data_IF_832245301057
#
_entry.id   IF_832245301057
#
_cell.length_a   1.000
_cell.length_b   1.000
_cell.length_c   1.000
_cell.angle_alpha   90.00
_cell.angle_beta   90.00
_cell.angle_gamma   90.00
#
_symmetry.space_group_name_H-M   'P 1'
#
loop_
_entity.id
_entity.type
_entity.pdbx_description
1 polymer ?
#
# COMPACT_ATOMS: atom_id res chain seq x y z
N UNK A 1 -15.27 -21.74 5.77
CA UNK A 1 -17.03 -21.66 6.84
C UNK A 1 -16.78 -21.51 7.97
N UNK A 2 -17.51 -20.70 8.60
CA UNK A 2 -17.70 -19.97 9.54
C UNK A 2 -17.68 -21.37 11.14
N UNK A 3 -16.97 -21.35 11.88
CA UNK A 3 -17.77 -22.24 12.80
C UNK A 3 -18.93 -22.22 13.47
N UNK A 4 -20.10 -23.07 13.46
CA UNK A 4 -20.92 -22.71 13.71
C UNK A 4 -20.98 -22.23 15.31
N UNK A 5 -20.31 -23.05 16.17
CA UNK A 5 -20.22 -22.29 17.64
C UNK A 5 -19.86 -21.32 18.18
N UNK A 6 -19.19 -20.77 17.40
CA UNK A 6 -18.75 -19.21 17.19
C UNK A 6 -20.28 -18.46 16.75
N UNK A 7 -20.79 -18.66 15.95
CA UNK A 7 -21.72 -18.28 15.50
C UNK A 7 -22.87 -18.01 16.82
N UNK A 8 -23.34 -19.46 17.26
CA UNK A 8 -24.18 -19.46 18.06
C UNK A 8 -23.45 -18.71 19.89
N UNK A 9 -22.43 -18.78 20.11
CA UNK A 9 -22.03 -17.83 21.12
C UNK A 9 -22.07 -16.42 20.96
N UNK A 10 -22.29 -15.84 19.69
CA UNK A 10 -22.32 -14.48 19.93
C UNK A 10 -23.87 -13.61 19.81
N UNK A 11 -24.53 -15.21 18.98
CA UNK A 11 -26.30 -14.65 19.48
C UNK A 11 -26.32 -14.72 20.55
N UNK A 12 -26.00 -15.40 21.96
CA UNK A 12 -26.41 -15.23 23.19
C UNK A 12 -25.76 -14.07 23.89
N UNK A 13 -24.58 -13.36 23.15
CA UNK A 13 -24.57 -12.20 23.85
C UNK A 13 -25.50 -10.95 23.66
N UNK A 14 -25.34 -10.20 24.21
CA UNK A 14 -26.23 -8.92 24.38
C UNK A 14 -25.36 -7.99 23.30
N UNK A 15 -26.23 -6.79 22.79
CA UNK A 15 -26.26 -6.39 21.29
C UNK A 15 -25.13 -5.42 21.64
N UNK A 16 -24.98 -4.76 22.83
CA UNK A 16 -23.78 -4.14 23.06
C UNK A 16 -22.12 -4.67 22.84
N UNK A 17 -22.35 -6.11 23.72
CA UNK A 17 -21.41 -6.80 23.59
C UNK A 17 -20.68 -7.33 22.07
N UNK A 18 -22.01 -7.64 21.31
CA UNK A 18 -21.52 -7.82 19.87
C UNK A 18 -21.22 -6.79 19.14
N UNK A 19 -21.72 -5.33 19.51
CA UNK A 19 -20.83 -4.11 18.72
C UNK A 19 -19.36 -4.31 19.40
N UNK A 20 -19.31 -4.44 20.17
CA UNK A 20 -17.92 -4.39 21.01
C UNK A 20 -16.92 -5.23 20.24
N UNK A 21 -17.64 -6.57 20.10
CA UNK A 21 -16.66 -7.55 19.33
C UNK A 21 -16.72 -7.36 18.10
N UNK A 22 -17.10 -6.85 17.07
CA UNK A 22 -17.58 -6.53 15.81
C UNK A 22 -16.40 -5.18 15.61
N UNK A 23 -16.01 -4.22 16.68
CA UNK A 23 -15.26 -2.92 16.77
C UNK A 23 -13.44 -3.71 16.87
N UNK A 24 -13.68 -4.58 17.66
CA UNK A 24 -12.19 -5.24 18.37
C UNK A 24 -11.86 -6.06 16.78
N UNK A 25 -12.62 -6.87 15.84
CA UNK A 25 -12.90 -7.65 14.68
C UNK A 25 -11.90 -6.75 13.95
N UNK A 26 -12.57 -5.37 13.48
CA UNK A 26 -12.47 -4.33 12.35
C UNK A 26 -10.95 -3.89 13.00
N UNK A 27 -10.68 -3.43 14.06
CA UNK A 27 -9.46 -3.23 14.49
C UNK A 27 -8.06 -3.82 14.40
N UNK A 28 -8.63 -5.59 14.29
CA UNK A 28 -7.52 -6.71 14.26
C UNK A 28 -7.18 -6.43 12.93
N UNK A 29 -8.19 -6.27 12.17
CA UNK A 29 -8.20 -6.24 10.31
C UNK A 29 -7.48 -5.31 9.65
N UNK A 30 -7.69 -4.00 10.92
CA UNK A 30 -6.76 -2.70 10.23
C UNK A 30 -5.38 -2.86 10.55
N UNK A 31 -5.44 -3.16 11.83
CA UNK A 31 -3.66 -3.63 12.39
C UNK A 31 -3.01 -4.42 11.05
N UNK A 32 -3.56 -5.54 10.87
CA UNK A 32 -2.83 -6.43 9.73
C UNK A 32 -2.72 -5.56 8.15
N UNK A 33 -3.76 -4.85 7.74
CA UNK A 33 -4.02 -4.09 6.71
C UNK A 33 -2.59 -3.39 6.60
N UNK A 34 -2.28 -2.23 7.60
CA UNK A 34 -1.38 -1.32 8.24
C UNK A 34 0.05 -1.72 8.07
N UNK A 35 -0.06 -3.13 8.53
CA UNK A 35 1.87 -3.56 8.37
C UNK A 35 2.00 -3.26 6.87
N UNK A 36 3.15 -2.25 6.75
CA UNK A 36 3.71 -2.31 5.84
C UNK A 36 3.88 -3.75 5.16
N UNK A 37 3.49 -4.39 4.19
CA UNK A 37 4.20 -5.58 3.79
C UNK A 37 5.61 -4.83 3.61
N UNK A 38 6.63 -5.17 3.94
CA UNK A 38 7.99 -5.25 3.46
C UNK A 38 8.39 -5.80 2.68
N UNK A 39 8.10 -4.56 1.18
CA UNK A 39 8.72 -5.54 0.54
C UNK A 39 10.38 -5.17 0.28
N UNK A 40 10.79 -6.42 -0.61
CA UNK A 40 12.20 -6.07 -0.86
C UNK A 40 12.84 -4.84 -1.48
N UNK A 41 13.64 -3.96 -1.31
CA UNK A 41 13.94 -2.49 -2.53
C UNK A 41 13.74 -3.29 -4.09
N UNK A 42 13.94 -4.90 -4.58
CA UNK A 42 13.62 -5.54 -5.46
C UNK A 42 12.38 -4.96 -6.29
N UNK A 43 11.48 -5.76 -5.19
CA UNK A 43 10.08 -6.03 -5.23
C UNK A 43 9.15 -4.16 -5.24
N UNK A 44 9.76 -3.43 -4.45
CA UNK A 44 9.27 -1.99 -4.63
C UNK A 44 9.66 -1.89 -6.01
N UNK A 45 11.00 -1.41 -6.44
CA UNK A 45 11.34 -1.07 -7.93
C UNK A 45 10.54 -1.69 -9.30
N UNK A 46 10.11 -3.24 -9.09
CA UNK A 46 8.86 -3.93 -9.89
C UNK A 46 8.16 -3.43 -10.56
N UNK A 47 7.42 -2.94 -9.04
CA UNK A 47 5.99 -2.45 -8.54
C UNK A 47 6.21 -0.46 -9.37
N UNK A 48 7.39 -0.22 -8.89
CA UNK A 48 7.41 1.46 -9.81
C UNK A 48 7.94 1.50 -11.22
N UNK A 49 7.78 0.29 -11.86
CA UNK A 49 8.88 0.37 -13.19
C UNK A 49 8.24 1.20 -14.08
N UNK A 50 6.84 0.95 -14.36
CA UNK A 50 5.83 1.49 -14.80
C UNK A 50 5.73 3.01 -14.99
N UNK A 51 5.86 3.86 -14.13
CA UNK A 51 6.64 4.98 -13.62
C UNK A 51 7.70 6.05 -14.04
N UNK A 52 9.05 4.71 -14.37
CA UNK A 52 9.80 5.32 -15.57
C UNK A 52 10.40 4.42 -16.20
N UNK A 53 8.83 4.27 -17.62
CA UNK A 53 9.08 3.66 -18.92
C UNK A 53 9.04 5.18 -19.35
N UNK A 54 10.02 5.12 -20.52
CA UNK A 54 9.60 6.28 -21.68
C UNK A 54 8.15 7.26 -21.75
N UNK A 55 7.81 8.09 -21.83
CA UNK A 55 6.66 8.71 -21.91
C UNK A 55 5.45 8.28 -20.86
N UNK A 56 6.44 8.10 -19.59
CA UNK A 56 5.29 7.74 -18.68
C UNK A 56 5.38 9.53 -17.67
N UNK A 57 4.39 9.88 -17.54
CA UNK A 57 4.27 11.24 -16.40
C UNK A 57 4.89 11.59 -15.76
N UNK A 58 6.19 10.99 -15.47
CA UNK A 58 7.37 11.17 -14.61
C UNK A 58 7.97 11.29 -14.92
N UNK A 59 8.42 10.59 -16.42
CA UNK A 59 9.76 10.92 -17.54
C UNK A 59 9.65 12.07 -18.16
N UNK A 60 8.20 12.43 -18.40
CA UNK A 60 7.96 13.53 -19.44
C UNK A 60 8.71 14.79 -19.46
N UNK A 61 8.78 14.57 -17.72
CA UNK A 61 9.66 16.10 -18.11
C UNK A 61 11.23 16.25 -18.35
N UNK A 62 11.60 14.94 -18.31
CA UNK A 62 13.10 14.95 -18.65
C UNK A 62 13.19 14.50 -20.02
N UNK A 63 12.31 13.52 -20.45
CA UNK A 63 12.49 12.86 -21.53
C UNK A 63 12.07 14.38 -22.71
N UNK A 64 11.46 15.43 -22.12
CA UNK A 64 11.64 16.55 -23.71
C UNK A 64 12.42 17.65 -23.02
N UNK A 65 13.65 17.74 -22.35
CA UNK A 65 14.57 18.45 -21.66
C UNK A 65 15.57 18.31 -22.50
N UNK A 66 15.43 18.89 -23.53
CA UNK A 66 17.19 18.90 -24.11
C UNK A 66 17.75 19.73 -23.96
N UNK A 67 18.32 20.23 -22.36
CA UNK A 67 19.02 20.68 -21.73
C UNK A 67 19.98 19.99 -21.89
N UNK A 68 21.60 20.04 -22.47
CA UNK A 68 22.35 19.49 -22.65
C UNK A 68 23.12 19.89 -20.73
N UNK A 69 23.03 19.00 -19.88
CA UNK A 69 23.28 18.89 -18.80
C UNK A 69 24.58 18.96 -18.63
N UNK A 70 25.48 18.87 -19.55
CA UNK A 70 26.71 18.92 -19.70
C UNK A 70 27.28 20.12 -20.28
N UNK A 71 26.56 21.35 -20.49
CA UNK A 71 27.17 22.51 -21.32
C UNK A 71 27.49 23.41 -20.12
N UNK A 72 27.37 23.10 -18.94
CA UNK A 72 28.05 24.06 -18.06
C UNK A 72 29.47 22.97 -17.15
N UNK A 73 29.84 21.98 -18.14
CA UNK A 73 31.11 21.38 -17.40
C UNK A 73 32.66 21.77 -17.42
N UNK A 74 32.15 22.77 -18.47
CA UNK A 74 33.76 23.40 -18.68
C UNK A 74 33.94 24.99 -17.90
N UNK A 75 33.01 25.35 -16.83
CA UNK A 75 32.58 26.42 -15.94
C UNK A 75 33.27 26.14 -14.53
N UNK A 76 34.22 24.64 -14.95
CA UNK A 76 34.59 24.42 -13.42
C UNK A 76 36.24 25.23 -13.03
#
# INVERSE_FOLDING_TARGET
MINPQILEAIKEMPNVQRLEMIEFALQLIREEMQKPKKLSLTAAAEIMRSYYEEGSRLTEFVDSCDENFYEYHDYA
#
